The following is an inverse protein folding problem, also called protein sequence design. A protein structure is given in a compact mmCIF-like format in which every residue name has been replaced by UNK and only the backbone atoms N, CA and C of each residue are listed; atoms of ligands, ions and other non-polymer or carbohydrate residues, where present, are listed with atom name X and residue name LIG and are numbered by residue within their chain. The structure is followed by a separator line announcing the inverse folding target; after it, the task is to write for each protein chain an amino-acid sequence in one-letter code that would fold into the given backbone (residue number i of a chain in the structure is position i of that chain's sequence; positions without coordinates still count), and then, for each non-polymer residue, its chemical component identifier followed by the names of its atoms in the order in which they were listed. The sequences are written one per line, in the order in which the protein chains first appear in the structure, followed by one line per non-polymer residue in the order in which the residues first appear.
data_IF_721207938778
#
_entry.id   IF_721207938778
#
_cell.length_a   1.000
_cell.length_b   1.000
_cell.length_c   1.000
_cell.angle_alpha   90.00
_cell.angle_beta   90.00
_cell.angle_gamma   90.00
#
_symmetry.space_group_name_H-M   'P 1'
#
loop_
_entity.id
_entity.type
_entity.pdbx_description
1 polymer ?
#
# COMPACT_ATOMS: atom_id res chain seq x y z
N UNK A 1 -24.78 -7.88 -9.02
CA UNK A 1 -23.11 -7.82 -8.48
C UNK A 1 -22.92 -7.48 -9.99
N UNK A 2 -22.19 -6.46 -10.44
CA UNK A 2 -21.21 -6.12 -11.60
C UNK A 2 -19.44 -7.75 -11.48
N UNK A 3 -19.25 -7.89 -12.83
CA UNK A 3 -18.22 -8.54 -12.49
C UNK A 3 -17.11 -7.84 -11.73
N UNK A 4 -16.73 -6.95 -11.46
CA UNK A 4 -15.50 -6.47 -10.68
C UNK A 4 -16.16 -7.00 -9.04
N UNK A 5 -17.18 -6.75 -8.38
CA UNK A 5 -17.65 -6.64 -7.85
C UNK A 5 -18.18 -8.38 -7.22
N UNK A 6 -18.40 -9.06 -7.93
CA UNK A 6 -18.25 -10.20 -7.80
C UNK A 6 -16.66 -11.29 -7.68
N UNK A 7 -15.98 -10.37 -8.22
CA UNK A 7 -14.57 -11.09 -8.39
C UNK A 7 -14.09 -10.67 -7.08
N UNK A 8 -14.14 -9.10 -6.50
CA UNK A 8 -13.93 -8.58 -5.07
C UNK A 8 -14.60 -9.19 -3.40
N UNK A 9 -15.81 -10.03 -3.42
CA UNK A 9 -16.42 -10.90 -3.04
C UNK A 9 -15.78 -12.04 -2.68
N UNK A 10 -15.19 -12.61 -4.41
CA UNK A 10 -14.85 -14.38 -4.29
C UNK A 10 -13.27 -13.88 -3.44
N UNK A 11 -12.68 -12.88 -3.73
CA UNK A 11 -11.37 -12.62 -2.66
C UNK A 11 -11.56 -12.60 -1.61
N UNK A 12 -12.65 -11.92 -0.86
CA UNK A 12 -13.36 -12.14 0.48
C UNK A 12 -13.29 -13.09 0.83
N UNK A 13 -13.79 -14.15 0.22
CA UNK A 13 -14.13 -15.53 0.24
C UNK A 13 -13.00 -16.34 0.49
N UNK A 14 -11.87 -15.95 -0.25
CA UNK A 14 -10.70 -16.71 -0.26
C UNK A 14 -9.90 -16.32 0.71
N UNK A 15 -9.55 -15.22 1.43
CA UNK A 15 -9.14 -14.49 2.63
C UNK A 15 -9.99 -15.37 3.81
N UNK A 16 -11.28 -15.35 3.80
CA UNK A 16 -12.06 -15.62 4.34
C UNK A 16 -11.78 -17.44 5.23
N UNK A 17 -11.49 -18.00 3.90
CA UNK A 17 -11.08 -19.54 3.71
C UNK A 17 -9.72 -19.95 3.94
N UNK A 18 -8.49 -19.03 3.84
CA UNK A 18 -7.23 -18.98 3.98
C UNK A 18 -6.84 -19.73 5.37
N UNK A 19 -6.03 -20.71 5.72
CA UNK A 19 -5.46 -21.62 6.61
C UNK A 19 -4.37 -21.80 6.36
N UNK A 20 -4.01 -21.32 5.23
CA UNK A 20 -1.68 -21.41 5.17
C UNK A 20 -1.29 -20.62 5.72
N UNK A 21 -1.54 -18.94 5.92
CA UNK A 21 -1.40 -17.70 6.75
C UNK A 21 -2.79 -16.38 7.52
N UNK A 22 -2.46 -16.40 8.40
CA UNK A 22 -3.04 -15.08 8.74
C UNK A 22 -2.90 -14.09 8.29
N UNK A 23 -3.65 -13.94 7.24
CA UNK A 23 -3.94 -12.85 6.34
C UNK A 23 -4.49 -11.39 6.73
N UNK A 24 -5.93 -11.63 7.63
CA UNK A 24 -6.50 -10.96 7.92
C UNK A 24 -7.13 -11.04 9.80
N UNK A 25 -7.35 -10.30 10.10
CA UNK A 25 -7.81 -9.99 11.58
C UNK A 25 -9.38 -10.40 11.78
N UNK A 26 -9.77 -9.69 10.70
CA UNK A 26 -11.55 -10.25 10.63
C UNK A 26 -12.04 -11.51 9.97
N UNK A 27 -13.40 -12.16 10.32
CA UNK A 27 -13.80 -13.31 10.33
C UNK A 27 -14.99 -13.34 9.55
N UNK A 28 -14.68 -14.07 8.63
CA UNK A 28 -16.31 -14.41 7.57
C UNK A 28 -16.12 -13.23 6.53
N UNK A 29 -16.60 -13.67 5.26
CA UNK A 29 -16.61 -13.04 3.75
C UNK A 29 -17.21 -11.78 3.59
N UNK A 30 -18.39 -11.73 3.99
CA UNK A 30 -19.47 -10.54 4.12
C UNK A 30 -18.40 -9.47 4.76
N UNK A 31 -17.97 -9.85 6.20
CA UNK A 31 -17.09 -8.93 7.08
C UNK A 31 -15.90 -8.48 6.50
N UNK A 32 -15.05 -9.46 5.72
CA UNK A 32 -13.65 -9.18 5.08
C UNK A 32 -14.26 -7.74 3.56
N UNK A 33 -15.73 -8.36 2.95
CA UNK A 33 -15.68 -7.96 1.81
C UNK A 33 -15.92 -6.21 1.97
N UNK A 34 -17.10 -6.05 3.40
CA UNK A 34 -18.05 -4.64 4.18
C UNK A 34 -16.43 -3.70 4.57
N UNK A 35 -15.97 -4.76 5.79
CA UNK A 35 -15.13 -3.93 6.50
C UNK A 35 -13.66 -3.34 5.50
N UNK A 36 -13.03 -4.33 4.82
CA UNK A 36 -11.84 -4.50 3.89
C UNK A 36 -11.49 -3.70 2.91
N UNK A 37 -12.42 -4.94 2.38
CA UNK A 37 -12.14 -4.32 0.53
C UNK A 37 -12.88 -3.50 0.16
N UNK A 38 -14.06 -3.08 0.79
CA UNK A 38 -14.61 -1.52 0.24
C UNK A 38 -14.01 -0.52 0.91
N UNK A 39 -13.62 -0.74 2.28
CA UNK A 39 -12.71 0.01 2.59
C UNK A 39 -11.05 0.80 1.83
N UNK A 40 -11.16 -0.45 0.73
CA UNK A 40 -9.79 0.24 -0.33
C UNK A 40 -10.56 0.85 -1.46
N UNK A 41 -11.60 1.34 -1.40
CA UNK A 41 -12.04 1.67 -2.23
C UNK A 41 -11.77 3.15 -3.02
N UNK A 42 -12.13 4.20 -2.12
CA UNK A 42 -11.75 5.43 -1.93
C UNK A 42 -10.23 5.33 -2.33
N UNK A 43 -9.34 4.68 -2.02
CA UNK A 43 -7.70 5.20 -2.94
C UNK A 43 -7.56 4.63 -4.55
N UNK A 44 -9.50 4.61 -5.11
CA UNK A 44 -9.03 4.59 -6.64
C UNK A 44 -9.21 5.62 -7.30
N UNK A 45 -9.29 6.73 -6.28
CA UNK A 45 -9.19 8.13 -7.30
C UNK A 45 -8.14 8.52 -7.14
N UNK A 46 -7.26 8.18 -6.60
CA UNK A 46 -5.68 8.31 -6.48
C UNK A 46 -4.93 8.21 -7.63
N UNK A 47 -4.85 6.62 -8.02
CA UNK A 47 -4.52 5.78 -8.82
C UNK A 47 -4.12 6.47 -10.44
N UNK A 48 -3.03 6.12 -10.81
CA UNK A 48 -2.86 6.66 -12.33
C UNK A 48 -4.19 5.54 -13.38
N UNK A 49 -4.66 6.35 -14.65
CA UNK A 49 -5.09 5.17 -14.97
C UNK A 49 -4.72 4.18 -15.77
N UNK A 50 -2.79 4.02 -15.55
CA UNK A 50 -2.42 3.16 -16.24
C UNK A 50 -1.01 3.47 -15.76
N UNK A 51 0.09 1.96 -15.69
CA UNK A 51 1.08 2.28 -15.48
C UNK A 51 1.35 1.30 -14.26
N UNK A 52 2.79 1.44 -13.41
CA UNK A 52 3.12 0.54 -12.25
C UNK A 52 3.03 0.95 -11.02
N UNK A 53 2.00 0.44 -10.31
CA UNK A 53 1.75 0.78 -8.66
C UNK A 53 2.72 -0.76 -7.80
N UNK A 54 2.72 -0.17 -6.66
CA UNK A 54 2.84 -0.87 -5.37
C UNK A 54 2.15 -0.85 -4.56
N UNK A 55 2.07 -1.95 -3.42
CA UNK A 55 1.01 -2.11 -2.52
C UNK A 55 2.57 -2.82 -1.51
N UNK A 56 2.57 -2.37 -0.64
CA UNK A 56 4.06 -2.28 0.79
C UNK A 56 3.34 -2.88 1.80
N UNK A 57 3.67 -3.64 2.12
CA UNK A 57 3.39 -4.67 3.44
C UNK A 57 1.89 -5.04 3.45
N UNK A 58 1.88 -5.30 1.98
CA UNK A 58 0.60 -5.92 1.47
C UNK A 58 -0.39 -6.83 2.51
N UNK A 59 0.08 -7.99 3.35
CA UNK A 59 -0.01 -8.45 3.73
C UNK A 59 -1.23 -9.49 3.05
N UNK A 60 -2.28 -9.47 3.35
CA UNK A 60 -3.42 -10.29 2.37
C UNK A 60 -3.62 -9.44 1.10
N UNK A 61 -2.99 -8.86 0.63
CA UNK A 61 -3.20 -8.42 -0.40
C UNK A 61 -4.03 -7.04 -0.66
N UNK A 62 -4.38 -6.80 0.42
CA UNK A 62 -5.22 -5.06 0.80
C UNK A 62 -4.20 -3.57 0.52
N UNK A 63 -4.54 -2.89 -0.08
CA UNK A 63 -5.20 -2.33 -1.04
C UNK A 63 -5.15 -3.04 -2.10
N UNK A 64 -3.79 -3.71 -2.87
CA UNK A 64 -3.48 -3.86 -4.13
C UNK A 64 -4.43 -5.19 -4.86
N UNK A 65 -4.79 -5.92 -4.55
CA UNK A 65 -5.43 -7.04 -4.82
C UNK A 65 -6.86 -6.12 -6.22
N UNK A 66 -7.74 -4.88 -4.61
CA UNK A 66 -8.77 -4.34 -5.19
C UNK A 66 -8.17 -3.27 -5.90
N UNK A 67 -6.83 -2.72 -6.05
CA UNK A 67 -6.41 -1.54 -7.41
C UNK A 67 -6.60 -2.82 -8.73
N UNK A 68 -6.07 -3.96 -8.56
CA UNK A 68 -5.51 -4.62 -9.50
C UNK A 68 -6.75 -4.95 -10.64
N UNK A 69 -8.18 -5.51 -9.35
CA UNK A 69 -9.70 -5.79 -9.78
C UNK A 69 -10.37 -4.48 -10.52
N UNK A 70 -9.91 -3.03 -10.00
CA UNK A 70 -10.70 -2.16 -10.11
C UNK A 70 -9.84 -1.58 -11.43
N UNK A 71 -8.87 -1.29 -11.78
CA UNK A 71 -8.14 -1.08 -12.26
C UNK A 71 -6.93 -2.15 -13.15
N UNK A 72 -7.56 -2.74 -14.71
CA UNK A 72 -6.87 -3.48 -15.05
C UNK A 72 -5.73 -3.30 -15.99
N UNK A 73 -5.51 -1.80 -16.49
CA UNK A 73 -4.63 -1.39 -17.20
C UNK A 73 -3.62 -0.97 -16.32
N UNK A 74 -3.64 -1.26 -14.86
CA UNK A 74 -2.25 -1.10 -13.84
C UNK A 74 -1.46 -2.44 -13.68
N UNK A 75 -0.39 -2.40 -13.79
CA UNK A 75 0.46 -3.72 -12.98
C UNK A 75 0.90 -3.08 -11.53
N UNK A 76 0.22 -4.38 -11.11
CA UNK A 76 0.01 -3.77 -9.62
C UNK A 76 1.04 -4.80 -8.65
N UNK A 77 2.37 -4.73 -7.82
CA UNK A 77 3.11 -5.15 -6.77
C UNK A 77 2.73 -5.34 -5.89
N UNK A 78 2.18 -6.68 -5.36
CA UNK A 78 2.29 -6.47 -4.41
C UNK A 78 3.50 -6.87 -3.18
N UNK A 79 4.30 -6.52 -2.24
CA UNK A 79 5.35 -6.59 -1.56
C UNK A 79 5.30 -6.70 -0.38
N UNK A 80 5.54 -8.04 0.54
CA UNK A 80 5.39 -8.29 1.81
C UNK A 80 6.43 -8.87 2.44
N UNK A 81 7.07 -9.20 3.50
CA UNK A 81 8.63 -9.58 4.29
C UNK A 81 7.80 -11.04 4.31
N UNK A 82 6.58 -11.88 4.82
CA UNK A 82 6.27 -12.73 5.27
C UNK A 82 6.24 -13.80 4.39
N UNK A 83 7.15 -14.45 3.88
CA UNK A 83 7.05 -15.51 2.82
C UNK A 83 5.79 -16.39 2.99
N UNK A 84 5.35 -16.93 4.11
CA UNK A 84 3.71 -17.75 4.01
C UNK A 84 2.93 -16.87 3.53
N UNK A 85 3.13 -14.97 3.88
CA UNK A 85 1.59 -14.28 3.82
C UNK A 85 2.10 -14.28 1.90
N UNK A 86 2.99 -14.20 1.11
CA UNK A 86 3.27 -14.15 -0.07
C UNK A 86 2.85 -15.37 -0.96
N UNK A 87 2.96 -16.59 -0.63
CA UNK A 87 2.45 -17.86 -0.78
C UNK A 87 1.12 -17.60 -1.22
N UNK A 88 0.61 -17.99 0.32
CA UNK A 88 -0.70 -17.40 0.43
C UNK A 88 -1.64 -16.51 -1.00
N UNK A 89 -0.92 -15.32 -0.82
CA UNK A 89 -1.62 -14.50 -1.57
C UNK A 89 -1.06 -14.72 -3.26
N UNK A 90 -0.25 -15.10 -3.14
CA UNK A 90 -0.18 -15.28 -5.04
C UNK A 90 -0.75 -17.50 -5.38
N UNK A 91 -1.20 -17.92 -4.41
CA UNK A 91 -2.34 -18.63 -4.62
C UNK A 91 -3.57 -18.29 -5.14
N UNK A 92 -4.12 -17.09 -3.85
CA UNK A 92 -5.40 -16.25 -4.38
C UNK A 92 -5.47 -15.58 -5.59
N UNK A 93 -3.88 -14.42 -6.31
CA UNK A 93 -3.88 -13.93 -7.44
C UNK A 93 -4.26 -15.09 -8.62
N UNK A 94 -3.45 -16.44 -8.25
CA UNK A 94 -4.25 -17.50 -9.33
C UNK A 94 -5.00 -17.87 -9.41
N UNK A 95 -5.81 -17.72 -8.33
CA UNK A 95 -7.43 -18.54 -8.32
C UNK A 95 -8.10 -17.18 -9.18
N UNK A 96 -7.82 -16.37 -8.80
CA UNK A 96 -8.68 -14.86 -9.32
C UNK A 96 -8.62 -14.80 -10.56
N UNK A 97 -7.24 -15.27 -11.48
CA UNK A 97 -6.92 -15.26 -12.77
C UNK A 97 -6.44 -14.13 -13.16
N UNK A 98 -5.70 -13.05 -12.05
CA UNK A 98 -5.11 -11.31 -12.72
C UNK A 98 -4.01 -11.79 -12.74
N UNK A 99 -4.09 -11.52 -14.32
CA UNK A 99 -2.77 -11.47 -15.10
C UNK A 99 -1.88 -10.43 -15.12
N UNK A 100 -2.25 -9.18 -14.07
CA UNK A 100 -1.53 -8.01 -14.18
C UNK A 100 -0.89 -7.52 -12.19
N UNK A 101 -0.97 -8.67 -11.63
CA UNK A 101 -0.38 -9.26 -10.59
C UNK A 101 0.92 -9.57 -10.11
N UNK A 102 2.03 -9.40 -9.79
CA UNK A 102 2.75 -9.50 -9.40
C UNK A 102 3.37 -9.73 -8.14
N UNK A 103 3.84 -10.94 -7.00
CA UNK A 103 3.93 -10.79 -5.35
C UNK A 103 5.16 -11.03 -5.04
N UNK A 104 6.02 -9.84 -4.61
CA UNK A 104 7.19 -10.46 -4.40
C UNK A 104 7.36 -10.36 -2.54
N UNK A 105 8.29 -11.03 -2.33
CA UNK A 105 8.57 -11.41 -1.17
C UNK A 105 9.86 -10.67 -0.70
N UNK A 106 10.49 -9.74 -0.30
CA UNK A 106 11.41 -8.68 0.30
C UNK A 106 10.98 -7.66 1.55
N UNK A 107 12.01 -7.34 2.04
CA UNK A 107 12.06 -6.05 2.61
C UNK A 107 11.84 -5.05 1.83
N UNK A 108 11.01 -3.85 2.08
CA UNK A 108 10.84 -2.76 0.73
C UNK A 108 12.19 -1.96 0.91
N UNK A 109 13.18 -1.95 2.31
CA UNK A 109 14.16 -1.48 2.04
C UNK A 109 15.70 -1.99 1.14
N UNK A 110 15.16 -3.36 0.93
CA UNK A 110 16.22 -4.11 0.12
C UNK A 110 15.56 -3.98 -1.28
N UNK A 111 14.15 -3.94 -1.87
CA UNK A 111 13.09 -4.30 -2.95
C UNK A 111 13.87 -2.63 -3.68
N UNK A 112 13.80 -1.25 -2.28
CA UNK A 112 13.94 -0.46 -3.38
C UNK A 112 15.55 -0.06 -3.79
N UNK A 113 16.51 -1.18 -3.24
CA UNK A 113 18.00 -1.05 -3.94
C UNK A 113 17.91 -1.32 -5.41
N UNK A 114 17.32 -2.24 -6.04
CA UNK A 114 17.23 -2.33 -7.47
C UNK A 114 15.70 -1.75 -7.86
N UNK A 115 14.92 -1.51 -7.24
CA UNK A 115 13.50 -0.95 -7.89
C UNK A 115 13.46 0.69 -7.76
N UNK A 116 14.67 1.58 -7.54
CA UNK A 116 14.01 2.83 -7.27
C UNK A 116 13.39 3.50 -8.14
N UNK A 117 12.51 4.61 -7.51
CA UNK A 117 11.91 5.85 -8.27
C UNK A 117 11.10 4.73 -9.85
N UNK A 118 10.74 3.46 -9.79
CA UNK A 118 9.97 2.59 -10.96
C UNK A 118 8.66 2.29 -11.06
N UNK A 119 7.83 3.12 -9.90
CA UNK A 119 6.51 2.73 -9.79
C UNK A 119 5.85 4.36 -9.72
N UNK A 120 4.81 4.60 -10.62
CA UNK A 120 3.93 5.74 -10.34
C UNK A 120 3.34 6.27 -9.06
N UNK A 121 2.66 4.90 -8.32
CA UNK A 121 2.46 4.89 -7.06
C UNK A 121 2.80 3.73 -6.07
N UNK A 122 3.37 4.21 -5.22
CA UNK A 122 3.42 3.67 -4.16
C UNK A 122 2.30 3.62 -2.63
N UNK A 123 1.63 2.43 -2.57
CA UNK A 123 0.76 2.87 -1.10
C UNK A 123 1.15 1.82 -0.48
N UNK A 124 0.44 1.79 0.63
CA UNK A 124 0.28 0.89 2.05
C UNK A 124 -0.81 1.27 2.95
N UNK A 125 -1.05 0.17 3.50
CA UNK A 125 -1.97 0.07 4.12
C UNK A 125 -1.73 -0.88 5.70
N UNK A 126 -2.07 0.26 6.79
CA UNK A 126 -1.45 -0.52 8.16
C UNK A 126 -0.08 -1.00 8.20
N UNK A 127 0.75 0.04 7.78
CA UNK A 127 2.18 -0.59 7.42
C UNK A 127 3.03 -0.07 9.10
N UNK A 128 3.18 0.97 8.83
CA UNK A 128 3.60 2.21 10.52
C UNK A 128 3.33 3.22 10.15
N UNK A 129 3.54 4.67 11.35
CA UNK A 129 3.01 5.74 11.01
C UNK A 129 3.31 6.55 10.14
N UNK A 130 2.70 7.82 9.72
CA UNK A 130 2.93 8.43 8.24
C UNK A 130 4.59 8.97 7.64
N UNK A 131 5.16 8.99 8.78
CA UNK A 131 6.72 9.68 8.95
C UNK A 131 7.72 8.20 7.98
N UNK A 132 7.47 7.18 9.06
CA UNK A 132 7.95 5.71 8.34
C UNK A 132 7.37 5.18 7.08
N UNK A 133 6.21 5.47 6.58
CA UNK A 133 5.38 4.79 5.59
C UNK A 133 6.39 5.61 4.24
N UNK A 134 6.58 7.17 5.00
CA UNK A 134 6.72 7.86 3.41
C UNK A 134 8.73 7.88 3.15
N UNK A 135 8.79 6.86 4.07
CA UNK A 135 10.63 6.87 4.37
C UNK A 135 10.93 5.79 3.33
N UNK A 136 9.52 4.60 4.16
CA UNK A 136 9.52 3.05 2.70
C UNK A 136 9.31 3.16 1.56
N UNK A 137 8.37 4.47 1.48
CA UNK A 137 7.29 3.82 -0.06
C UNK A 137 8.21 5.27 -0.67
N UNK A 138 8.73 6.22 -0.35
CA UNK A 138 9.44 7.89 -1.47
C UNK A 138 10.43 6.77 -2.37
N UNK A 139 11.21 5.88 -1.85
CA UNK A 139 12.36 5.39 -2.99
C UNK A 139 11.97 4.86 -4.09
N UNK A 140 10.83 4.46 -3.72
CA UNK A 140 10.05 3.52 -5.11
C UNK A 140 8.95 4.13 -6.12
N UNK A 141 8.99 5.47 -5.83
CA UNK A 141 8.16 6.68 -6.48
C UNK A 141 8.55 7.53 -7.24
N UNK A 142 8.30 7.36 -8.70
CA UNK A 142 9.24 8.03 -9.29
C UNK A 142 9.02 9.66 -9.40
N UNK A 143 9.41 10.49 -9.96
CA UNK A 143 9.17 12.16 -9.75
C UNK A 143 8.16 12.36 -10.20
N UNK A 144 7.27 13.01 -9.66
CA UNK A 144 5.32 13.07 -10.80
C UNK A 144 5.02 12.14 -10.51
N UNK A 145 5.42 11.23 -9.64
CA UNK A 145 4.45 9.98 -8.88
C UNK A 145 3.55 10.48 -7.82
N UNK A 146 3.12 9.50 -7.37
CA UNK A 146 2.22 9.50 -5.80
C UNK A 146 2.62 8.75 -5.05
N UNK A 147 2.70 9.02 -3.28
CA UNK A 147 2.66 8.16 -2.18
C UNK A 147 1.44 8.01 -1.38
N UNK A 148 0.46 6.82 -1.07
CA UNK A 148 -0.42 6.71 -0.47
C UNK A 148 -0.39 5.94 0.98
N UNK A 149 -1.19 6.52 1.74
CA UNK A 149 -1.53 5.48 3.00
C UNK A 149 -2.74 5.77 3.40
N UNK A 150 -3.27 4.50 3.85
CA UNK A 150 -4.18 4.51 5.08
C UNK A 150 -4.08 4.97 6.37
N UNK A 151 -4.77 5.99 6.44
CA UNK A 151 -4.58 6.35 8.12
C UNK A 151 -6.29 6.47 9.05
N UNK A 152 -5.95 6.66 10.28
CA UNK A 152 -7.25 6.73 11.08
C UNK A 152 -7.34 7.91 11.97
N UNK A 153 -7.79 8.18 13.13
CA UNK A 153 -7.71 9.06 13.83
C UNK A 153 -6.84 10.01 14.67
N UNK A 154 -5.55 9.59 14.41
CA UNK A 154 -4.07 9.79 14.72
C UNK A 154 -3.12 10.47 13.76
N UNK A 155 -4.00 10.18 12.75
CA UNK A 155 -3.28 11.19 11.57
C UNK A 155 -2.84 12.54 11.52
N UNK A 156 -3.29 13.23 12.35
CA UNK A 156 -2.55 14.63 12.47
C UNK A 156 -1.67 15.06 13.26
N UNK A 157 -1.71 13.88 14.44
CA UNK A 157 -0.36 13.49 15.16
C UNK A 157 0.81 13.15 14.54
N UNK A 158 0.66 11.92 13.75
CA UNK A 158 1.46 11.48 13.02
C UNK A 158 2.26 12.52 11.78
N UNK A 159 1.33 13.49 11.54
CA UNK A 159 2.15 14.37 10.30
C UNK A 159 2.94 15.31 11.04
N UNK A 160 2.14 15.69 12.22
CA UNK A 160 2.90 17.29 13.22
C UNK A 160 4.54 16.23 13.65
N UNK A 161 4.62 15.63 13.82
CA UNK A 161 5.24 14.88 14.20
C UNK A 161 6.54 15.27 13.40
N UNK A 162 6.61 14.86 12.36
CA UNK A 162 7.39 15.10 10.88
C UNK A 162 7.59 16.52 10.73
N UNK A 163 6.81 17.81 10.92
CA UNK A 163 6.98 19.22 11.00
C UNK A 163 7.45 19.54 8.99
N UNK A 164 8.41 19.58 8.75
CA UNK A 164 7.80 20.20 7.23
C UNK A 164 9.49 19.12 6.75
N UNK A 165 9.62 18.16 7.18
CA UNK A 165 10.83 17.81 6.61
C UNK A 165 10.85 17.05 5.62
N UNK A 166 9.26 16.44 5.20
CA UNK A 166 9.19 15.93 4.05
C UNK A 166 9.73 15.80 3.15
N UNK A 167 10.22 16.94 2.38
CA UNK A 167 11.11 17.59 1.09
C UNK A 167 12.37 16.34 1.23
N UNK A 168 12.96 15.85 2.96
CA UNK A 168 14.21 15.39 2.74
C UNK A 168 13.84 14.01 1.96
N UNK A 169 13.00 13.57 1.89
CA UNK A 169 12.63 12.00 1.20
C UNK A 169 12.00 12.94 -0.29
N UNK A 170 12.14 13.73 -0.95
CA UNK A 170 11.89 14.57 -2.02
C UNK A 170 9.68 14.41 -2.14
N UNK A 171 9.19 14.78 -1.37
CA UNK A 171 7.94 14.35 -1.18
C UNK A 171 7.41 16.06 -0.77
N UNK A 172 6.17 16.28 -1.20
CA UNK A 172 5.70 17.80 -1.01
C UNK A 172 5.00 17.30 0.60
N UNK A 173 4.66 18.28 0.76
CA UNK A 173 3.61 18.74 2.22
C UNK A 173 2.01 17.00 2.18
N UNK A 174 1.66 16.55 2.75
CA UNK A 174 1.08 15.52 2.75
C UNK A 174 0.07 15.99 2.65
N UNK A 175 -1.86 15.76 2.06
CA UNK A 175 -2.80 15.96 1.89
C UNK A 175 -3.70 15.03 2.77
N UNK A 176 -4.40 15.39 3.41
CA UNK A 176 -5.71 14.58 4.52
C UNK A 176 -6.69 14.34 3.85
N UNK A 177 -7.46 13.16 3.15
CA UNK A 177 -8.66 13.18 2.27
C UNK A 177 -9.09 12.16 3.81
N UNK A 178 -10.72 12.72 4.11
CA UNK A 178 -11.31 12.40 4.96
C UNK A 178 -12.30 11.27 4.62
N UNK A 179 -12.24 9.81 4.51
CA UNK A 179 -13.79 9.18 3.93
C UNK A 179 -13.85 8.41 4.69
N UNK A 180 -15.64 8.55 4.95
CA UNK A 180 -16.52 7.53 6.11
C UNK A 180 -16.42 7.97 7.39
N UNK A 181 -16.66 9.58 7.57
CA UNK A 181 -16.33 10.17 8.74
C UNK A 181 -14.79 10.71 8.63
N UNK A 182 -15.03 11.32 9.85
CA UNK A 182 -13.24 11.37 10.81
C UNK A 182 -12.36 10.22 11.20
N UNK A 183 -12.97 9.28 11.31
CA UNK A 183 -12.19 7.80 11.92
C UNK A 183 -11.52 7.45 10.87
N UNK A 184 -11.17 7.73 9.47
CA UNK A 184 -10.33 7.17 8.26
C UNK A 184 -10.20 7.77 7.18
N UNK A 185 -8.94 7.94 6.91
CA UNK A 185 -8.30 9.26 5.69
C UNK A 185 -7.59 8.30 4.79
N UNK A 186 -7.19 8.73 4.00
CA UNK A 186 -5.81 8.79 2.81
C UNK A 186 -5.00 9.37 2.92
N UNK A 187 -3.69 9.20 3.33
CA UNK A 187 -3.22 10.55 3.11
C UNK A 187 -1.77 9.97 2.11
N UNK A 188 -1.67 11.61 1.42
CA UNK A 188 -1.45 11.63 -0.14
C UNK A 188 -0.06 12.70 -0.19
N UNK A 189 0.80 11.99 -0.97
CA UNK A 189 1.96 13.09 -1.13
C UNK A 189 2.29 13.08 -2.54
N UNK A 190 2.81 14.02 -2.77
CA UNK A 190 3.36 14.11 -4.21
C UNK A 190 4.82 14.20 -4.53
N UNK A 191 5.42 13.10 -5.32
CA UNK A 191 6.86 13.09 -5.29
C UNK A 191 7.56 14.07 -6.25
N UNK A 192 8.10 14.89 -5.74
CA UNK A 192 8.19 16.32 -6.22
C UNK A 192 9.63 16.64 -6.88
N UNK A 193 10.83 15.73 -6.09
CA UNK A 193 12.19 15.22 -6.77
C UNK A 193 12.57 14.01 -6.15
N UNK A 194 13.58 14.02 -6.72
CA UNK A 194 14.35 12.18 -6.45
C UNK A 194 14.36 12.12 -4.90
N UNK A 195 14.08 11.24 -4.51
CA UNK A 195 14.72 10.59 -3.10
C UNK A 195 15.92 10.34 -2.98
N UNK A 196 16.71 10.91 -2.22
CA UNK A 196 18.05 10.90 -2.12
C UNK A 196 18.44 9.41 -1.75
N UNK A 197 19.84 9.40 -1.79
CA UNK A 197 20.51 7.95 -1.97
C UNK A 197 20.46 7.37 -0.77
N UNK A 198 20.97 8.02 0.15
CA UNK A 198 20.49 7.51 1.68
C UNK A 198 19.29 7.07 2.31
N UNK A 199 18.01 6.98 1.21
CA UNK A 199 16.98 6.70 2.00
C UNK A 199 16.08 5.53 0.67
N UNK A 200 15.86 3.90 0.66
CA UNK A 200 15.54 4.28 2.52
C UNK A 200 17.14 4.03 3.01
N UNK A 201 17.07 4.07 4.48
CA UNK A 201 17.69 3.91 5.68
C UNK A 201 17.75 2.16 5.56
N UNK A 202 19.04 1.70 6.27
CA UNK A 202 19.26 -0.03 6.18
C UNK A 202 17.84 -0.41 7.57
N UNK A 203 17.49 -1.60 6.73
CA UNK A 203 16.53 -2.43 7.32
C UNK A 203 16.24 -2.15 8.38
N UNK A 204 14.71 -1.89 8.95
CA UNK A 204 14.67 -1.89 10.39
C UNK A 204 15.01 -0.51 10.63
N UNK A 205 15.62 0.14 10.64
CA UNK A 205 16.24 1.74 11.21
C UNK A 205 14.74 2.72 11.01
N UNK A 206 14.14 3.03 9.69
CA UNK A 206 13.32 3.54 9.83
C UNK A 206 11.85 3.78 11.27
N UNK A 207 12.12 2.06 11.61
CA UNK A 207 10.75 2.74 12.85
C UNK A 207 11.91 2.80 14.33
N UNK A 208 12.81 2.60 14.13
CA UNK A 208 13.63 2.24 15.47
C UNK A 208 14.16 3.82 15.37
N UNK A 209 14.63 4.17 14.61
CA UNK A 209 15.12 6.05 14.54
C UNK A 209 14.57 6.81 13.25
N UNK A 210 14.18 8.07 13.79
CA UNK A 210 12.95 8.65 12.92
C UNK A 210 14.01 9.70 11.90
N UNK A 211 13.99 9.87 10.81
CA UNK A 211 14.44 10.46 9.98
C UNK A 211 14.57 12.24 9.91
N UNK A 212 13.45 12.74 10.61
CA UNK A 212 13.25 14.00 10.82
C UNK A 212 13.49 14.39 12.69
N UNK A 213 13.64 13.29 13.30
CA UNK A 213 14.57 13.28 14.35
C UNK A 213 16.31 13.88 14.22
#
# INVERSE_FOLDING_TARGET
MNPQESTLYKFAELLASCTRARLTGTRGADDIFTLQVQDCLPSLDYLPDSGKVIDVGSGGGLPGIVWAVCRPSLHVTLLDSVAKKCEAVRSIVEELGLGNVDVVCSRSEEFARSHRESFDLAGARALASAGVTAELLSPLVKAGGKVLTFKGERVHEEISEVEDKWGMLGLSRPGVNFYGGEAKCIVLWEKVKRCPAGFPRREGLAGAKHFWE
#
